data_IF_621553124016
#
_entry.id   IF_621553124016
#
_cell.length_a   1.000
_cell.length_b   1.000
_cell.length_c   1.000
_cell.angle_alpha   90.00
_cell.angle_beta   90.00
_cell.angle_gamma   90.00
#
_symmetry.space_group_name_H-M   'P 1'
#
loop_
_entity.id
_entity.type
_entity.pdbx_description
1 polymer ?
#
# COMPACT_ATOMS: atom_id res chain seq x y z
N UNK A 1 -14.51 -4.22 -0.38
CA UNK A 1 -13.36 -3.76 -0.66
C UNK A 1 -12.94 -4.72 -2.03
N UNK A 2 -13.64 -5.68 -2.59
CA UNK A 2 -12.69 -6.10 -3.23
C UNK A 2 -12.97 -5.79 -4.93
N UNK A 3 -14.50 -4.70 -5.03
CA UNK A 3 -14.41 -4.42 -6.22
C UNK A 3 -13.14 -3.66 -6.85
N UNK A 4 -12.76 -3.93 -8.00
CA UNK A 4 -11.71 -3.98 -8.51
C UNK A 4 -11.07 -1.98 -8.35
N UNK A 5 -12.27 -1.28 -8.80
CA UNK A 5 -11.87 -0.25 -8.82
C UNK A 5 -11.26 0.44 -7.05
N UNK A 6 -11.98 -0.14 -6.11
CA UNK A 6 -11.49 -0.10 -4.66
C UNK A 6 -9.92 -0.95 -4.55
N UNK A 7 -10.33 -2.01 -4.52
CA UNK A 7 -8.89 -3.02 -4.47
C UNK A 7 -7.08 -2.44 -5.30
N UNK A 8 -7.52 -1.88 -6.40
CA UNK A 8 -6.42 -1.41 -7.20
C UNK A 8 -6.55 0.18 -7.27
N UNK A 9 -7.67 0.55 -7.86
CA UNK A 9 -7.68 2.18 -7.51
C UNK A 9 -7.14 3.15 -6.53
N UNK A 10 -7.47 2.61 -5.12
CA UNK A 10 -6.90 2.42 -3.74
C UNK A 10 -5.56 2.97 -4.20
N UNK A 11 -5.17 1.86 -3.80
CA UNK A 11 -3.53 1.74 -3.77
C UNK A 11 -3.06 3.03 -5.31
N UNK A 12 -3.61 2.46 -6.29
CA UNK A 12 -2.96 3.30 -7.62
C UNK A 12 -2.86 4.83 -6.71
N UNK A 13 -4.18 5.34 -6.49
CA UNK A 13 -3.80 7.16 -5.83
C UNK A 13 -3.02 7.20 -5.01
N UNK A 14 -2.84 6.12 -3.60
CA UNK A 14 -1.78 6.19 -3.13
C UNK A 14 0.08 6.14 -3.72
N UNK A 15 -0.01 5.32 -4.53
CA UNK A 15 1.23 5.48 -5.40
C UNK A 15 1.14 6.98 -6.00
N UNK A 16 0.25 7.41 -6.72
CA UNK A 16 0.25 8.50 -7.11
C UNK A 16 0.57 9.75 -5.74
N UNK A 17 0.21 9.90 -5.08
CA UNK A 17 -0.04 11.04 -4.02
C UNK A 17 1.87 10.61 -3.57
N UNK A 18 2.28 9.27 -2.79
CA UNK A 18 3.64 9.05 -2.55
C UNK A 18 4.69 9.98 -3.95
N UNK A 19 4.68 9.63 -4.70
CA UNK A 19 5.36 9.76 -6.01
C UNK A 19 5.55 11.32 -5.99
N UNK A 20 4.51 12.02 -6.01
CA UNK A 20 4.36 13.75 -5.83
C UNK A 20 5.22 13.98 -4.64
N UNK A 21 4.55 13.90 -3.09
CA UNK A 21 5.57 13.78 -2.11
C UNK A 21 7.22 13.29 -2.19
N UNK A 22 7.65 12.44 -3.26
CA UNK A 22 9.31 11.49 -3.42
C UNK A 22 9.63 13.08 -4.04
N UNK A 23 8.88 13.39 -5.55
CA UNK A 23 9.47 14.11 -6.11
C UNK A 23 9.43 15.21 -6.18
N UNK A 24 8.25 16.28 -4.93
CA UNK A 24 8.61 17.51 -4.15
C UNK A 24 9.25 18.02 -2.96
N UNK A 25 10.40 18.64 -3.59
CA UNK A 25 11.54 18.23 -2.87
C UNK A 25 11.82 20.02 -2.37
N UNK A 26 10.68 20.83 -2.56
CA UNK A 26 10.33 21.96 -2.27
C UNK A 26 9.39 22.27 -0.87
N UNK A 27 8.88 21.16 -0.27
CA UNK A 27 8.09 21.08 1.19
C UNK A 27 8.93 21.05 2.07
N UNK A 28 8.50 21.92 2.87
CA UNK A 28 9.14 22.51 4.42
C UNK A 28 9.75 20.81 5.20
N UNK A 29 11.28 21.27 5.50
CA UNK A 29 12.01 20.06 6.24
C UNK A 29 11.69 18.84 5.82
N UNK A 30 12.82 18.51 5.72
CA UNK A 30 13.42 17.14 4.54
C UNK A 30 12.45 15.65 5.85
N UNK A 31 12.35 16.04 7.33
CA UNK A 31 11.85 15.19 8.06
C UNK A 31 10.41 14.95 7.97
N UNK A 32 9.83 15.88 7.78
CA UNK A 32 7.99 16.04 7.49
C UNK A 32 8.08 15.34 6.06
N UNK A 33 8.40 15.37 5.05
CA UNK A 33 8.45 14.60 4.07
C UNK A 33 8.88 13.31 4.19
N UNK A 34 9.69 13.09 5.01
CA UNK A 34 9.79 11.22 5.53
C UNK A 34 8.83 10.80 6.11
N UNK A 35 8.44 11.69 7.43
CA UNK A 35 7.11 10.82 8.05
C UNK A 35 5.75 10.58 7.05
N UNK A 36 5.68 12.03 5.83
CA UNK A 36 4.36 11.38 5.11
C UNK A 36 4.40 10.80 4.33
N UNK A 37 5.88 9.73 3.40
CA UNK A 37 6.36 8.68 3.31
C UNK A 37 6.06 7.77 3.65
N UNK A 38 6.04 7.68 4.89
CA UNK A 38 6.65 6.43 6.02
C UNK A 38 4.83 6.25 6.01
N UNK A 39 4.15 7.13 6.09
CA UNK A 39 2.42 7.42 6.71
C UNK A 39 1.62 6.62 5.01
N UNK A 40 2.11 7.42 4.15
CA UNK A 40 1.27 6.54 2.80
C UNK A 40 1.53 5.50 2.59
N UNK A 41 3.12 4.83 3.06
CA UNK A 41 3.74 3.50 2.77
C UNK A 41 2.81 2.59 3.65
N UNK A 42 2.59 3.01 4.84
CA UNK A 42 2.41 1.86 5.81
C UNK A 42 0.74 1.59 5.63
N UNK A 43 -0.06 3.02 5.27
CA UNK A 43 -1.43 3.06 4.43
C UNK A 43 -1.58 2.25 3.56
N UNK A 44 -0.59 1.89 2.76
CA UNK A 44 -1.27 0.94 1.29
C UNK A 44 -1.03 -0.06 1.70
N UNK A 45 0.05 -0.60 2.48
CA UNK A 45 0.20 -1.84 3.08
C UNK A 45 -0.77 -2.10 3.76
N UNK A 46 -1.28 -1.95 4.78
CA UNK A 46 -2.06 -2.04 5.57
C UNK A 46 -3.58 -2.45 5.01
N UNK A 47 -3.77 -1.33 4.34
CA UNK A 47 -4.86 -1.29 3.19
C UNK A 47 -5.22 -2.61 1.96
N UNK A 48 -3.87 -2.99 1.51
CA UNK A 48 -3.51 -4.09 0.84
C UNK A 48 -3.60 -4.94 1.30
N UNK A 49 -3.50 -5.34 2.35
CA UNK A 49 -3.20 -6.65 3.58
C UNK A 49 -4.94 -7.03 3.91
N UNK A 50 -5.50 -5.74 4.29
CA UNK A 50 -6.78 -5.86 4.72
C UNK A 50 -8.03 -6.40 3.43
N UNK A 51 -7.82 -5.58 2.35
CA UNK A 51 -8.15 -6.14 0.85
C UNK A 51 -7.59 -8.00 0.56
N UNK A 52 -6.50 -8.02 0.80
CA UNK A 52 -6.12 -9.20 0.25
C UNK A 52 -6.66 -10.43 2.02
N UNK A 53 -6.33 -10.40 2.98
CA UNK A 53 -7.35 -10.90 4.11
C UNK A 53 -8.78 -11.27 4.01
N UNK A 54 -9.47 -10.10 3.65
CA UNK A 54 -10.40 -10.05 2.94
C UNK A 54 -11.34 -11.52 1.72
N UNK A 55 -10.19 -11.11 0.74
CA UNK A 55 -10.49 -12.20 -0.50
C UNK A 55 -10.31 -13.87 0.09
N UNK A 56 -9.32 -13.76 1.13
CA UNK A 56 -8.93 -15.41 1.25
C UNK A 56 -10.49 -15.71 2.05
N UNK A 57 -10.96 -15.05 3.04
CA UNK A 57 -12.07 -15.15 3.73
C UNK A 57 -13.43 -15.70 2.53
N UNK A 58 -13.55 -15.01 1.70
CA UNK A 58 -14.47 -14.59 0.67
C UNK A 58 -14.25 -16.39 -0.30
N UNK A 59 -12.80 -16.31 -0.96
CA UNK A 59 -12.38 -18.06 -1.22
C UNK A 59 -12.54 -19.08 -0.13
N UNK A 60 -12.42 -19.01 0.71
CA UNK A 60 -12.85 -20.29 1.64
C UNK A 60 -14.31 -20.49 1.83
N UNK A 61 -15.27 -19.61 1.37
CA UNK A 61 -16.72 -19.59 1.44
C UNK A 61 -17.31 -19.96 0.13
N UNK A 62 -16.74 -19.82 -1.08
CA UNK A 62 -17.02 -19.85 -2.38
C UNK A 62 -16.03 -20.61 -3.34
N UNK A 63 -15.02 -20.20 -3.81
CA UNK A 63 -14.30 -20.81 -4.21
C UNK A 63 -13.20 -20.21 -5.46
N UNK A 64 -12.07 -20.32 -5.41
CA UNK A 64 -11.38 -19.66 -6.30
C UNK A 64 -11.74 -19.03 -8.09
N UNK A 65 -12.38 -20.02 -8.19
CA UNK A 65 -13.21 -19.84 -9.65
C UNK A 65 -14.27 -19.05 -9.22
N UNK A 66 -15.16 -19.10 -8.44
CA UNK A 66 -16.87 -18.05 -7.78
C UNK A 66 -15.91 -16.52 -7.69
N UNK A 67 -14.95 -16.64 -7.12
CA UNK A 67 -14.18 -15.23 -6.66
C UNK A 67 -13.92 -14.30 -8.31
N UNK A 68 -13.13 -14.85 -9.23
CA UNK A 68 -12.69 -14.48 -10.45
C UNK A 68 -14.35 -14.02 -11.66
N UNK A 69 -15.07 -14.91 -11.21
CA UNK A 69 -16.28 -14.56 -12.10
C UNK A 69 -16.92 -13.69 -11.48
N UNK A 70 -16.94 -13.40 -10.09
CA UNK A 70 -17.91 -12.44 -9.48
C UNK A 70 -16.90 -10.76 -9.55
N UNK A 71 -15.35 -10.97 -9.34
CA UNK A 71 -14.80 -10.15 -9.48
C UNK A 71 -14.09 -9.68 -10.19
N UNK A 72 -14.02 -9.88 -11.43
CA UNK A 72 -13.42 -10.12 -12.68
C UNK A 72 -11.90 -9.76 -12.57
N UNK A 73 -11.06 -10.11 -11.42
CA UNK A 73 -9.97 -10.49 -11.31
C UNK A 73 -9.66 -11.77 -10.98
N UNK A 74 -8.43 -12.32 -10.97
CA UNK A 74 -7.33 -13.49 -9.79
C UNK A 74 -7.19 -12.84 -8.54
N UNK A 75 -7.38 -13.66 -7.73
CA UNK A 75 -7.18 -12.79 -6.48
C UNK A 75 -5.70 -12.77 -6.18
N UNK A 76 -4.98 -14.04 -6.81
CA UNK A 76 -3.17 -13.61 -6.97
C UNK A 76 -2.94 -12.10 -7.10
N UNK A 77 -3.51 -10.92 -8.14
CA UNK A 77 -3.23 -10.20 -8.67
C UNK A 77 -3.51 -9.16 -7.26
N UNK A 78 -4.06 -9.07 -5.96
CA UNK A 78 -3.74 -8.48 -5.03
C UNK A 78 -2.52 -8.58 -4.38
N UNK A 79 -2.05 -9.27 -4.78
CA UNK A 79 -0.36 -9.93 -3.99
C UNK A 79 0.59 -8.22 -4.48
N UNK A 80 0.27 -7.89 -5.65
CA UNK A 80 0.88 -7.03 -6.28
C UNK A 80 1.14 -5.67 -5.43
N UNK A 81 -0.18 -4.60 -5.12
CA UNK A 81 0.11 -3.86 -4.27
C UNK A 81 -0.19 -3.94 -2.83
N UNK A 82 0.00 -5.16 -2.67
CA UNK A 82 0.53 -5.88 -1.31
C UNK A 82 2.17 -5.79 -1.03
N UNK A 83 2.41 -6.23 -1.99
CA UNK A 83 4.36 -6.19 -2.34
C UNK A 83 4.79 -4.91 -2.09
N UNK A 84 4.33 -3.76 -3.06
CA UNK A 84 4.70 -2.24 -3.17
C UNK A 84 4.68 -1.84 -2.18
N UNK A 85 3.54 -1.86 -1.08
CA UNK A 85 3.18 -0.97 -0.07
C UNK A 85 4.14 -1.80 0.82
N UNK A 86 4.40 -2.95 1.31
CA UNK A 86 5.74 -3.92 1.90
C UNK A 86 6.83 -3.23 1.86
N UNK A 87 7.24 -3.53 0.81
CA UNK A 87 8.38 -2.69 0.26
C UNK A 87 8.76 -1.06 0.56
N UNK A 88 7.74 -0.51 0.46
CA UNK A 88 7.59 1.07 0.66
C UNK A 88 7.62 1.56 1.96
N UNK A 89 7.18 0.46 2.54
CA UNK A 89 6.86 0.61 4.32
C UNK A 89 7.99 0.23 4.57
N UNK A 90 8.77 -0.60 4.48
CA UNK A 90 10.54 -0.71 5.01
C UNK A 90 11.75 0.12 4.34
N UNK A 91 10.95 0.68 3.73
CA UNK A 91 12.67 1.89 3.23
C UNK A 91 12.12 2.63 4.23
N UNK A 92 11.17 3.50 4.42
CA UNK A 92 10.76 4.42 4.42
C UNK A 92 10.80 4.72 6.15
N UNK A 93 10.24 3.36 6.53
CA UNK A 93 11.13 3.31 8.20
C UNK A 93 12.37 2.90 8.30
N UNK A 94 12.90 2.62 7.66
CA UNK A 94 14.60 2.36 7.48
C UNK A 94 15.28 3.93 7.52
N UNK A 95 14.89 4.94 6.54
CA UNK A 95 15.37 6.01 6.68
C UNK A 95 14.98 7.04 8.12
N UNK A 96 13.71 6.81 8.43
CA UNK A 96 12.71 7.45 9.28
C UNK A 96 13.43 7.19 10.74
N UNK A 97 13.76 5.63 10.74
CA UNK A 97 14.70 5.37 12.15
C UNK A 97 16.21 6.22 12.11
N UNK A 98 16.78 6.04 10.84
CA UNK A 98 18.00 6.32 10.89
C UNK A 98 18.07 7.81 11.16
N UNK A 99 17.48 8.68 10.67
CA UNK A 99 16.85 10.37 10.77
C UNK A 99 16.88 10.46 12.15
N UNK A 100 16.01 9.70 13.53
CA UNK A 100 15.78 9.87 14.90
C UNK A 100 17.17 9.18 15.51
N UNK A 101 17.59 8.63 14.86
CA UNK A 101 19.55 8.33 15.37
C UNK A 101 20.34 9.30 15.42
N UNK A 102 20.26 10.15 14.68
CA UNK A 102 20.99 11.38 13.46
C UNK A 102 20.75 12.30 14.65
N UNK A 103 19.61 12.41 15.37
CA UNK A 103 19.51 13.76 16.74
C UNK A 103 19.58 13.84 18.03
N UNK A 104 19.73 12.61 18.31
CA UNK A 104 20.31 12.19 19.71
C UNK A 104 21.77 12.61 19.55
#
# INVERSE_FOLDING_TARGET
MLNPLFAFGVPAALMVIYMIFYFVKKLRSTDYRRFVLTLIAVFLTTFSYQVYNYSQTVIAITSAESFQKNFGYSQGRLVVPLILGAVLSVINFYYLFRQFRKKE
#
